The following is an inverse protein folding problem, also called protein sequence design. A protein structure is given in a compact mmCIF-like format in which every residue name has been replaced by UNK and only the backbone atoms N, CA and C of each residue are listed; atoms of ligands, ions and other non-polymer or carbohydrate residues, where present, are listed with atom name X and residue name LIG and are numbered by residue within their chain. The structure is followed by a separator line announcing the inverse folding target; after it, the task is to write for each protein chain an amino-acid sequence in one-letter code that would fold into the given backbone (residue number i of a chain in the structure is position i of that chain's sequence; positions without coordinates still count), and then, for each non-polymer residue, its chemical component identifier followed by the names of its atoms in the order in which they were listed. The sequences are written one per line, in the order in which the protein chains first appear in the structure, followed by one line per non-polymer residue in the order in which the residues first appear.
data_IF_795759705780
#
_entry.id   IF_795759705780
#
_cell.length_a   1.000
_cell.length_b   1.000
_cell.length_c   1.000
_cell.angle_alpha   90.00
_cell.angle_beta   90.00
_cell.angle_gamma   90.00
#
_symmetry.space_group_name_H-M   'P 1'
#
loop_
_entity.id
_entity.type
_entity.pdbx_description
1 polymer ?
#
# COMPACT_ATOMS: atom_id res chain seq x y z
N UNK A 1 -19.39 -16.71 -26.43
CA UNK A 1 -19.97 -15.45 -25.61
C UNK A 1 -19.98 -15.51 -24.58
N UNK A 2 -19.24 -14.61 -23.87
CA UNK A 2 -19.27 -14.49 -22.31
C UNK A 2 -20.26 -13.80 -21.60
N UNK A 3 -21.64 -14.75 -21.31
CA UNK A 3 -22.56 -13.83 -20.54
C UNK A 3 -22.59 -12.64 -19.27
N UNK A 4 -21.34 -12.38 -19.14
CA UNK A 4 -20.58 -11.65 -17.76
C UNK A 4 -20.74 -10.11 -17.95
N UNK A 5 -20.86 -9.68 -19.47
CA UNK A 5 -20.60 -7.97 -19.73
C UNK A 5 -21.59 -7.59 -20.12
N UNK A 6 -22.87 -8.28 -20.19
CA UNK A 6 -24.40 -7.85 -20.52
C UNK A 6 -25.10 -7.12 -19.40
N UNK A 7 -24.60 -7.25 -18.17
CA UNK A 7 -25.52 -6.55 -16.88
C UNK A 7 -24.42 -5.47 -16.67
N UNK A 8 -23.88 -5.04 -16.80
CA UNK A 8 -22.98 -3.85 -16.44
C UNK A 8 -23.13 -2.63 -17.51
N UNK A 9 -23.99 -3.21 -18.46
CA UNK A 9 -24.42 -2.10 -19.15
C UNK A 9 -26.34 -1.68 -19.22
N UNK A 10 -26.96 -2.61 -18.56
CA UNK A 10 -28.07 -1.93 -17.92
C UNK A 10 -28.24 -1.34 -16.94
N UNK A 11 -26.88 -1.32 -16.04
CA UNK A 11 -27.64 -0.39 -15.05
C UNK A 11 -26.96 0.58 -15.12
N UNK A 12 -26.92 1.24 -16.11
CA UNK A 12 -26.06 2.70 -16.21
C UNK A 12 -27.64 3.14 -16.64
N UNK A 13 -28.03 2.51 -17.76
CA UNK A 13 -29.32 3.11 -18.65
C UNK A 13 -30.80 3.18 -17.19
N UNK A 14 -30.90 3.15 -16.55
CA UNK A 14 -32.20 2.95 -15.16
C UNK A 14 -31.46 4.42 -14.47
N UNK A 15 -30.06 5.02 -14.26
CA UNK A 15 -30.20 5.69 -13.39
C UNK A 15 -30.11 7.12 -14.32
N UNK A 16 -30.27 6.85 -15.76
CA UNK A 16 -30.38 8.53 -16.46
C UNK A 16 -31.99 8.86 -16.49
N UNK A 17 -32.85 7.74 -16.25
CA UNK A 17 -33.91 7.89 -16.64
C UNK A 17 -35.05 8.60 -15.43
N UNK A 18 -34.03 8.27 -14.14
CA UNK A 18 -35.16 8.57 -12.54
C UNK A 18 -34.82 10.56 -12.22
N UNK A 19 -34.41 11.32 -13.27
CA UNK A 19 -33.89 12.92 -13.33
C UNK A 19 -35.11 13.47 -14.31
N UNK A 20 -36.11 13.12 -14.74
CA UNK A 20 -37.16 13.46 -15.35
C UNK A 20 -38.49 13.81 -14.92
N UNK A 21 -38.83 13.48 -13.48
CA UNK A 21 -40.10 13.98 -13.06
C UNK A 21 -40.05 14.66 -12.02
N UNK A 22 -39.25 15.59 -11.68
CA UNK A 22 -39.61 16.56 -10.91
C UNK A 22 -39.28 18.20 -11.82
N UNK A 23 -40.76 18.98 -11.68
CA UNK A 23 -40.83 20.05 -12.48
C UNK A 23 -40.24 21.38 -11.60
N UNK A 24 -39.52 21.81 -12.07
CA UNK A 24 -38.96 22.60 -11.16
C UNK A 24 -37.02 23.43 -11.46
N UNK A 25 -36.21 22.13 -11.63
CA UNK A 25 -34.55 22.70 -11.60
C UNK A 25 -34.62 21.35 -12.75
N UNK A 26 -33.81 21.74 -13.81
CA UNK A 26 -33.40 21.34 -15.26
C UNK A 26 -31.80 21.27 -14.49
N UNK A 27 -31.02 20.12 -14.20
CA UNK A 27 -29.79 19.32 -13.67
C UNK A 27 -28.93 20.55 -14.73
N UNK A 28 -27.57 21.40 -14.76
CA UNK A 28 -26.77 21.60 -15.50
C UNK A 28 -25.80 20.36 -15.73
N UNK A 29 -25.64 20.25 -17.28
CA UNK A 29 -24.59 19.44 -18.02
C UNK A 29 -23.31 19.32 -16.73
N UNK A 30 -23.18 20.22 -16.35
CA UNK A 30 -21.99 19.95 -15.33
C UNK A 30 -22.16 19.17 -13.98
N UNK A 31 -23.42 19.47 -13.26
CA UNK A 31 -24.49 19.14 -12.38
C UNK A 31 -24.48 17.48 -12.69
N UNK A 32 -24.76 16.97 -13.86
CA UNK A 32 -24.80 15.58 -14.34
C UNK A 32 -23.26 15.30 -14.98
N UNK A 33 -22.67 15.75 -15.41
CA UNK A 33 -21.19 15.44 -15.18
C UNK A 33 -20.39 15.05 -13.74
N UNK A 34 -20.69 16.12 -12.79
CA UNK A 34 -20.21 16.11 -11.94
C UNK A 34 -20.75 14.61 -10.86
N UNK A 35 -21.75 14.31 -11.00
CA UNK A 35 -22.32 13.28 -10.49
C UNK A 35 -21.58 11.58 -11.02
N UNK A 36 -21.64 11.86 -12.03
CA UNK A 36 -20.97 10.73 -13.12
C UNK A 36 -19.54 10.25 -11.97
N UNK A 37 -18.61 11.46 -12.47
CA UNK A 37 -17.30 11.53 -12.36
C UNK A 37 -16.65 10.64 -10.76
N UNK A 38 -17.37 10.98 -10.07
CA UNK A 38 -16.90 10.88 -8.77
C UNK A 38 -17.29 9.23 -7.97
N UNK A 39 -18.52 8.39 -8.77
CA UNK A 39 -19.02 7.50 -8.40
C UNK A 39 -17.96 5.60 -8.56
N UNK A 40 -17.36 6.14 -10.14
CA UNK A 40 -16.56 4.97 -10.46
C UNK A 40 -14.80 4.83 -10.13
N UNK A 41 -14.65 6.08 -9.87
CA UNK A 41 -12.97 6.51 -9.48
C UNK A 41 -13.15 5.46 -8.00
N UNK A 42 -13.69 6.22 -6.72
CA UNK A 42 -13.20 5.87 -5.69
C UNK A 42 -13.20 4.61 -5.42
N UNK A 43 -14.75 3.43 -5.68
CA UNK A 43 -14.77 2.57 -5.60
C UNK A 43 -13.55 1.22 -6.52
N UNK A 44 -12.98 2.03 -7.25
CA UNK A 44 -11.70 0.85 -8.16
C UNK A 44 -10.49 1.19 -7.08
N UNK A 45 -10.49 2.47 -7.01
CA UNK A 45 -9.41 2.69 -5.88
C UNK A 45 -9.37 2.06 -4.52
N UNK A 46 -10.44 2.24 -4.19
CA UNK A 46 -10.91 1.12 -3.05
C UNK A 46 -10.37 -0.13 -2.67
N UNK A 47 -10.78 -1.25 -4.04
CA UNK A 47 -10.59 -2.23 -4.17
C UNK A 47 -9.29 -2.69 -4.64
N UNK A 48 -8.09 -2.25 -5.60
CA UNK A 48 -6.83 -2.22 -6.07
C UNK A 48 -6.13 -1.69 -4.79
N UNK A 49 -6.38 -1.09 -3.56
CA UNK A 49 -5.81 -0.49 -2.53
C UNK A 49 -6.14 -1.89 -1.57
N UNK A 50 -7.55 -2.50 -1.35
CA UNK A 50 -7.55 -3.81 -0.18
C UNK A 50 -6.80 -4.97 -1.01
N UNK A 51 -6.55 -4.93 -2.41
CA UNK A 51 -6.06 -6.27 -2.58
C UNK A 51 -4.80 -6.13 -2.81
N UNK A 52 -3.86 -5.02 -2.79
CA UNK A 52 -2.98 -4.72 -2.30
C UNK A 52 -2.13 -4.96 -1.45
N UNK A 53 -3.18 -4.52 -0.40
CA UNK A 53 -2.58 -4.67 0.92
C UNK A 53 -3.17 -6.23 1.79
N UNK A 54 -4.00 -7.22 1.51
CA UNK A 54 -3.99 -8.48 1.76
C UNK A 54 -2.83 -9.09 0.47
N UNK A 55 -1.94 -8.59 -0.21
CA UNK A 55 -1.55 -9.11 -0.41
C UNK A 55 -0.07 -9.05 -0.47
N UNK A 56 0.40 -7.55 0.47
CA UNK A 56 1.18 -6.92 1.73
C UNK A 56 1.34 -7.85 2.52
N UNK A 57 0.07 -8.43 3.59
CA UNK A 57 -0.17 -8.63 4.74
C UNK A 57 0.26 -10.19 4.23
N UNK A 58 0.31 -11.15 3.35
CA UNK A 58 1.00 -12.44 2.67
C UNK A 58 2.18 -12.47 2.52
N UNK A 59 2.61 -11.57 1.78
CA UNK A 59 4.21 -11.64 1.04
C UNK A 59 5.10 -10.79 2.31
N UNK A 60 4.59 -9.86 3.32
CA UNK A 60 5.90 -9.84 4.49
C UNK A 60 6.23 -10.85 5.45
N UNK A 61 5.38 -11.98 5.77
CA UNK A 61 5.80 -13.10 6.26
C UNK A 61 7.10 -14.36 5.40
N UNK A 62 6.69 -14.01 4.39
CA UNK A 62 7.20 -15.15 3.17
C UNK A 62 8.67 -14.88 3.29
N UNK A 63 8.32 -13.46 2.39
CA UNK A 63 9.80 -12.47 2.89
C UNK A 63 10.43 -12.41 4.13
N UNK A 64 10.41 -12.40 4.97
CA UNK A 64 11.13 -12.44 6.50
C UNK A 64 11.41 -13.59 6.64
N UNK A 65 10.51 -14.83 6.53
CA UNK A 65 11.10 -16.52 6.66
C UNK A 65 11.82 -16.77 5.38
N UNK A 66 11.97 -16.43 4.37
CA UNK A 66 13.38 -16.88 3.50
C UNK A 66 14.08 -15.84 3.84
N UNK A 67 14.58 -14.84 4.25
CA UNK A 67 15.92 -14.04 4.73
C UNK A 67 16.33 -14.70 5.70
N UNK A 68 15.46 -15.49 6.46
CA UNK A 68 16.64 -15.63 7.96
C UNK A 68 17.25 -17.05 7.21
N UNK A 69 16.37 -17.91 6.17
CA UNK A 69 17.06 -18.89 5.59
C UNK A 69 18.29 -18.58 5.18
N UNK A 70 18.29 -17.52 4.01
CA UNK A 70 19.44 -17.48 3.46
C UNK A 70 20.30 -16.70 3.96
N UNK A 71 20.09 -15.88 5.46
CA UNK A 71 21.18 -15.52 6.58
C UNK A 71 21.69 -16.88 7.23
N UNK A 72 20.90 -17.99 7.49
CA UNK A 72 21.45 -19.24 8.37
C UNK A 72 22.39 -20.27 7.25
N UNK A 73 21.86 -20.04 6.21
CA UNK A 73 22.58 -21.42 5.28
C UNK A 73 23.90 -20.55 4.47
N UNK A 74 24.30 -19.48 4.94
CA UNK A 74 25.89 -18.38 4.28
C UNK A 74 26.25 -18.90 2.64
N UNK A 75 24.86 -19.21 2.00
CA UNK A 75 25.16 -19.38 0.41
C UNK A 75 25.37 -18.32 0.30
N UNK A 76 26.25 -17.32 -0.34
CA UNK A 76 27.17 -16.39 -0.73
C UNK A 76 27.21 -16.71 -2.49
N UNK A 77 26.89 -18.03 -2.86
CA UNK A 77 26.93 -18.79 -4.14
C UNK A 77 25.39 -18.39 -4.95
N UNK A 78 24.38 -18.44 -3.93
CA UNK A 78 22.91 -18.37 -4.45
C UNK A 78 21.82 -17.21 -3.85
N UNK A 79 22.72 -16.16 -4.37
CA UNK A 79 22.59 -14.64 -4.08
C UNK A 79 20.40 -14.32 -4.73
N UNK A 80 20.09 -15.20 -3.95
CA UNK A 80 18.46 -14.98 -4.11
C UNK A 80 18.25 -13.46 -3.70
N UNK A 81 18.46 -12.59 -4.14
CA UNK A 81 17.95 -11.16 -3.44
C UNK A 81 16.48 -10.85 -3.29
N UNK A 82 16.41 -11.12 -1.90
CA UNK A 82 14.92 -10.89 -1.56
C UNK A 82 14.75 -9.13 -1.43
N UNK A 83 13.70 -8.85 -1.97
CA UNK A 83 13.42 -7.06 -1.31
C UNK A 83 13.97 -7.04 0.22
N UNK A 84 14.62 -5.79 0.50
CA UNK A 84 14.88 -4.94 1.92
C UNK A 84 15.32 -3.57 1.70
N UNK A 85 15.06 -3.33 3.05
CA UNK A 85 14.58 -1.84 2.97
C UNK A 85 16.15 -1.57 4.33
N UNK A 86 17.12 -0.63 3.60
CA UNK A 86 18.44 -0.45 4.19
C UNK A 86 18.06 0.92 4.56
N UNK A 87 18.58 1.60 5.53
CA UNK A 87 18.75 2.65 6.53
C UNK A 87 20.24 3.50 5.94
N UNK A 88 20.48 4.53 5.44
CA UNK A 88 21.70 4.73 5.19
C UNK A 88 21.52 6.28 5.21
N UNK A 89 22.87 7.23 5.44
CA UNK A 89 22.55 8.19 5.92
C UNK A 89 23.85 8.59 6.80
N UNK A 90 24.53 9.86 7.36
CA UNK A 90 25.42 10.82 7.78
C UNK A 90 25.26 10.16 9.28
N UNK A 91 26.23 10.37 9.83
CA UNK A 91 26.13 10.91 11.30
C UNK A 91 25.34 11.70 11.42
N UNK A 92 24.12 11.44 12.76
CA UNK A 92 23.51 12.78 12.65
C UNK A 92 22.46 13.20 12.04
N UNK A 93 21.98 12.01 10.85
CA UNK A 93 20.65 12.50 9.67
C UNK A 93 19.55 11.86 10.25
N UNK A 94 19.71 11.64 11.30
CA UNK A 94 18.25 10.97 12.42
C UNK A 94 17.90 9.69 12.39
N UNK A 95 18.33 8.68 11.38
CA UNK A 95 18.41 7.11 11.15
C UNK A 95 17.96 6.95 12.27
N UNK A 96 18.49 6.82 13.45
CA UNK A 96 17.70 6.41 14.52
C UNK A 96 16.78 6.65 15.07
N UNK A 97 16.73 8.10 15.13
CA UNK A 97 15.18 8.77 15.34
C UNK A 97 13.76 8.31 14.42
N UNK A 98 14.19 8.08 13.27
CA UNK A 98 12.93 7.54 11.93
C UNK A 98 12.63 5.92 12.15
N UNK A 99 14.09 5.16 12.88
CA UNK A 99 13.46 3.35 12.78
C UNK A 99 12.81 3.53 14.43
N UNK A 100 13.43 4.45 15.57
CA UNK A 100 12.53 4.74 16.79
C UNK A 100 10.81 5.09 16.74
N UNK A 101 10.87 6.26 15.69
CA UNK A 101 9.39 6.82 15.47
C UNK A 101 8.08 5.61 14.37
N UNK A 102 9.38 4.87 13.75
CA UNK A 102 8.73 3.55 13.49
C UNK A 102 7.85 2.67 14.17
N UNK A 103 8.68 2.31 14.89
CA UNK A 103 8.43 1.20 16.16
C UNK A 103 7.82 1.62 17.56
N UNK A 104 7.89 2.63 17.33
CA UNK A 104 6.74 3.56 18.61
C UNK A 104 7.77 3.92 19.92
N UNK A 105 8.56 3.13 20.31
CA UNK A 105 9.45 3.49 21.16
C UNK A 105 10.80 3.72 21.07
N UNK A 106 11.83 3.99 21.99
CA UNK A 106 12.99 3.87 22.27
C UNK A 106 13.57 2.71 22.98
N UNK A 107 14.69 2.38 21.41
CA UNK A 107 14.90 0.51 21.33
C UNK A 107 16.80 0.84 21.32
N UNK A 108 17.45 2.10 20.21
CA UNK A 108 18.48 1.87 19.82
C UNK A 108 19.81 2.48 20.71
N UNK A 109 20.95 2.11 20.68
CA UNK A 109 21.94 3.27 21.65
C UNK A 109 22.34 4.30 21.71
N UNK A 110 22.02 4.95 22.43
CA UNK A 110 22.61 6.58 22.70
C UNK A 110 24.16 6.28 23.20
N UNK A 111 24.94 7.74 22.20
CA UNK A 111 26.36 7.62 22.90
C UNK A 111 26.54 8.86 21.70
N UNK A 112 28.33 9.42 21.91
CA UNK A 112 28.69 10.54 21.23
C UNK A 112 29.49 9.67 20.17
N UNK A 113 29.47 9.95 19.13
CA UNK A 113 30.03 9.95 17.76
C UNK A 113 29.18 8.91 16.75
N UNK A 114 30.06 7.79 16.13
CA UNK A 114 29.06 6.56 15.73
C UNK A 114 28.33 5.47 16.14
N UNK A 115 26.90 5.39 16.34
CA UNK A 115 26.55 4.87 17.46
C UNK A 115 25.97 3.02 16.83
N UNK A 116 25.44 3.05 15.50
CA UNK A 116 25.62 1.90 15.42
C UNK A 116 26.71 1.31 14.57
N UNK A 117 27.37 0.31 15.22
CA UNK A 117 28.45 0.01 14.65
C UNK A 117 28.42 -1.41 14.10
N UNK A 118 27.47 -2.28 13.43
CA UNK A 118 27.06 -2.91 13.60
C UNK A 118 25.81 -2.75 12.51
N UNK A 119 26.20 -3.75 11.45
CA UNK A 119 24.79 -3.72 10.71
C UNK A 119 23.49 -4.70 11.60
N UNK A 120 22.28 -3.76 11.45
CA UNK A 120 21.01 -4.20 13.03
C UNK A 120 20.05 -4.47 11.28
N UNK A 121 19.59 -6.08 11.31
CA UNK A 121 18.48 -6.50 10.76
C UNK A 121 17.03 -5.87 11.72
N UNK A 122 15.82 -5.11 11.18
CA UNK A 122 14.94 -4.94 12.03
C UNK A 122 13.90 -5.67 11.59
N UNK A 123 12.95 -6.57 11.92
CA UNK A 123 12.21 -7.21 11.55
C UNK A 123 10.92 -6.72 12.62
N UNK A 124 9.75 -5.99 11.69
CA UNK A 124 8.52 -5.81 12.32
C UNK A 124 7.06 -6.87 12.15
N UNK A 125 6.92 -7.47 13.68
CA UNK A 125 5.62 -7.86 13.03
C UNK A 125 4.64 -7.24 14.09
N UNK A 126 3.39 -7.58 13.90
CA UNK A 126 2.44 -7.03 14.12
C UNK A 126 1.34 -7.85 15.09
#
# INVERSE_FOLDING_TARGET
MDPGNTEVFSNIRDKTNTLNNDVGNVPTESTIKMHLRKSNSTAVNENLVKNNQVFMESLIPVINKLQEVFSAVGTREAEIQLPQIVVVGSQSAGKSSVLEGIVGRDFLPRGSGIVTRRPLILQLVN
#
